data_IF_889296708830
#
_entry.id   IF_889296708830
#
_cell.length_a   1.000
_cell.length_b   1.000
_cell.length_c   1.000
_cell.angle_alpha   90.00
_cell.angle_beta   90.00
_cell.angle_gamma   90.00
#
_symmetry.space_group_name_H-M   'P 1'
#
loop_
_entity.id
_entity.type
_entity.pdbx_description
1 polymer ?
#
# COMPACT_ATOMS: atom_id res chain seq x y z
N UNK A 1 9.34 8.33 -0.68
CA UNK A 1 8.72 9.76 -0.53
C UNK A 1 9.72 10.74 0.07
N UNK A 2 9.76 10.74 1.43
CA UNK A 2 10.61 11.87 2.21
C UNK A 2 12.51 11.12 1.97
N UNK A 3 12.13 10.18 1.61
CA UNK A 3 14.08 9.49 2.00
C UNK A 3 14.52 9.49 3.06
N UNK A 4 13.85 9.61 3.99
CA UNK A 4 14.13 9.40 5.19
C UNK A 4 14.55 7.39 5.46
N UNK A 5 15.24 7.45 6.79
CA UNK A 5 15.30 6.08 7.23
C UNK A 5 14.04 5.82 7.98
N UNK A 6 13.26 4.46 7.87
CA UNK A 6 12.20 4.11 7.97
C UNK A 6 12.62 3.35 9.74
N UNK A 7 14.14 3.22 9.79
CA UNK A 7 14.60 2.71 11.61
C UNK A 7 14.27 3.75 12.43
N UNK A 8 14.68 5.36 12.03
CA UNK A 8 14.44 6.19 12.54
C UNK A 8 13.03 6.25 13.30
N UNK A 9 12.03 5.84 12.80
CA UNK A 9 10.49 6.30 13.22
C UNK A 9 9.78 5.36 13.37
N UNK A 10 9.64 4.02 12.88
CA UNK A 10 8.64 3.20 13.33
C UNK A 10 9.11 1.69 13.91
N UNK A 11 10.68 1.32 13.29
CA UNK A 11 10.90 -0.39 14.18
C UNK A 11 11.60 0.16 15.69
N UNK A 12 12.24 1.17 15.34
CA UNK A 12 13.10 1.78 16.82
C UNK A 12 12.46 3.24 16.98
N UNK A 13 11.72 3.49 16.51
CA UNK A 13 11.18 4.89 17.67
C UNK A 13 12.60 5.90 18.12
N UNK A 14 13.37 6.26 17.77
CA UNK A 14 14.91 7.50 17.42
C UNK A 14 14.00 8.67 17.43
N UNK A 15 13.33 8.41 16.68
CA UNK A 15 12.00 9.93 16.77
C UNK A 15 10.86 9.84 16.91
N UNK A 16 9.61 10.57 17.02
CA UNK A 16 8.42 10.93 17.19
C UNK A 16 8.24 11.20 15.78
N UNK A 17 6.78 10.60 15.59
CA UNK A 17 6.25 11.33 14.21
C UNK A 17 6.23 12.75 14.16
N UNK A 18 5.49 13.49 15.57
CA UNK A 18 5.44 14.80 15.36
C UNK A 18 6.82 15.84 14.77
N UNK A 19 8.36 14.98 15.60
CA UNK A 19 9.42 15.48 15.18
C UNK A 19 9.90 14.96 13.50
N UNK A 20 9.38 14.17 13.00
CA UNK A 20 9.44 13.98 12.03
C UNK A 20 8.53 15.28 10.78
N UNK A 21 7.21 15.11 11.33
CA UNK A 21 6.46 16.41 10.37
C UNK A 21 7.30 17.96 11.00
N UNK A 22 7.77 18.09 11.98
CA UNK A 22 8.42 19.74 11.88
C UNK A 22 9.85 19.54 10.97
N UNK A 23 10.70 18.34 11.34
CA UNK A 23 11.65 17.84 10.21
C UNK A 23 11.51 19.04 9.29
N UNK A 24 10.11 17.97 8.24
CA UNK A 24 9.84 18.08 7.10
C UNK A 24 9.44 19.44 6.51
N UNK A 25 8.56 19.91 7.51
CA UNK A 25 8.00 21.41 7.57
C UNK A 25 9.48 22.51 7.51
N UNK A 26 10.29 22.07 8.80
CA UNK A 26 11.41 23.27 8.85
C UNK A 26 12.41 22.87 7.57
N UNK A 27 12.74 22.03 7.01
CA UNK A 27 13.53 21.52 6.26
C UNK A 27 13.22 22.15 4.58
N UNK A 28 11.83 21.96 3.89
CA UNK A 28 11.28 22.07 3.05
C UNK A 28 10.47 23.51 2.30
N UNK A 29 10.27 24.01 3.69
CA UNK A 29 9.35 25.46 4.13
C UNK A 29 8.14 25.17 3.76
N UNK A 30 7.23 23.56 3.28
CA UNK A 30 6.20 23.38 2.53
C UNK A 30 5.27 23.05 4.56
N UNK A 31 4.30 24.06 4.77
CA UNK A 31 3.57 23.71 5.74
C UNK A 31 2.66 23.08 5.67
N UNK A 32 2.62 21.81 6.25
CA UNK A 32 1.69 20.51 5.40
C UNK A 32 1.57 19.97 7.00
N UNK A 33 0.34 18.71 6.83
CA UNK A 33 -0.19 17.89 7.56
C UNK A 33 0.16 16.61 7.16
N UNK A 34 -0.16 15.74 8.51
CA UNK A 34 0.10 14.49 8.33
C UNK A 34 -0.97 13.79 7.36
N UNK A 35 -2.16 14.41 7.22
CA UNK A 35 -2.97 13.89 6.35
C UNK A 35 -3.03 14.38 4.61
N UNK A 36 -2.16 15.45 4.54
CA UNK A 36 -1.28 15.54 3.35
C UNK A 36 -0.20 14.98 2.68
N UNK A 37 0.44 14.59 3.82
CA UNK A 37 1.73 13.53 3.56
C UNK A 37 1.06 11.98 3.25
N UNK A 38 0.32 12.04 4.10
CA UNK A 38 -0.45 10.57 3.93
C UNK A 38 -0.98 10.30 2.04
N UNK A 39 -2.14 11.35 1.99
CA UNK A 39 -2.27 11.67 0.33
C UNK A 39 -0.99 11.49 -0.41
N UNK A 40 0.35 12.02 -0.11
CA UNK A 40 0.99 12.15 -1.12
C UNK A 40 1.87 10.73 -1.06
N UNK A 41 1.55 9.86 0.00
CA UNK A 41 1.45 8.25 0.11
C UNK A 41 0.61 7.59 -0.88
N UNK A 42 -0.53 7.73 -0.89
CA UNK A 42 -1.43 6.73 -1.44
C UNK A 42 -1.63 7.47 -2.56
N UNK A 43 -1.14 8.19 -3.20
CA UNK A 43 -0.74 9.01 -4.66
C UNK A 43 -0.09 8.16 -5.23
N UNK A 44 1.26 8.07 -4.54
CA UNK A 44 2.54 7.07 -5.57
C UNK A 44 2.37 5.54 -5.44
N UNK A 45 1.38 5.16 -4.38
CA UNK A 45 0.80 3.96 -4.54
C UNK A 45 0.07 3.42 -5.68
N UNK A 46 -0.68 4.76 -5.96
CA UNK A 46 -1.82 4.82 -7.33
C UNK A 46 -1.08 4.75 -8.88
N UNK A 47 -0.42 5.59 -8.36
CA UNK A 47 0.39 5.87 -9.36
C UNK A 47 1.11 4.35 -9.59
N UNK A 48 2.02 3.87 -9.10
CA UNK A 48 2.63 2.61 -9.15
C UNK A 48 1.95 1.24 -9.11
N UNK A 49 0.38 1.34 -8.81
CA UNK A 49 -0.52 -0.21 -9.27
C UNK A 49 -0.93 0.76 -11.03
N UNK A 50 -1.48 1.71 -11.07
CA UNK A 50 -1.64 2.03 -12.97
C UNK A 50 -0.33 1.56 -13.88
N UNK A 51 1.04 2.39 -13.51
CA UNK A 51 2.16 1.89 -13.96
C UNK A 51 2.04 0.40 -14.37
N UNK A 52 1.97 -0.38 -13.18
CA UNK A 52 2.28 -2.10 -13.06
C UNK A 52 1.01 -2.55 -13.93
N UNK A 53 -0.43 -2.06 -13.54
CA UNK A 53 -1.04 -2.33 -14.67
C UNK A 53 -1.28 -2.46 -16.10
N UNK A 54 -0.73 -1.29 -16.69
CA UNK A 54 -0.02 -1.05 -18.25
C UNK A 54 1.07 -2.05 -18.58
N UNK A 55 2.23 -2.05 -17.25
CA UNK A 55 2.72 -3.47 -17.94
C UNK A 55 2.29 -4.94 -17.99
N UNK A 56 1.17 -4.76 -17.85
CA UNK A 56 0.61 -6.45 -17.76
C UNK A 56 0.41 -7.19 -16.12
N UNK A 57 0.76 -6.16 -15.17
CA UNK A 57 -0.01 -6.95 -13.92
C UNK A 57 -1.33 -6.88 -13.59
N UNK A 58 -1.97 -7.87 -13.04
CA UNK A 58 -3.55 -7.92 -12.95
C UNK A 58 -3.65 -8.38 -10.97
N UNK A 59 -4.74 -8.63 -10.78
CA UNK A 59 -5.12 -8.81 -9.85
C UNK A 59 -5.29 -10.00 -9.13
N UNK A 60 -4.73 -11.32 -10.43
CA UNK A 60 -4.55 -12.44 -10.48
C UNK A 60 -2.89 -12.64 -9.56
N UNK A 61 -2.01 -11.16 -9.88
CA UNK A 61 -0.81 -11.52 -9.24
C UNK A 61 -0.13 -11.17 -7.84
N UNK A 62 -1.75 -10.83 -7.35
CA UNK A 62 -1.39 -10.16 -5.86
C UNK A 62 -1.76 -11.54 -5.13
N UNK A 63 -0.69 -12.34 -4.89
CA UNK A 63 -1.00 -13.43 -4.06
C UNK A 63 0.09 -14.25 -3.26
N UNK A 64 0.03 -15.15 -2.67
CA UNK A 64 1.31 -15.41 -1.67
C UNK A 64 2.06 -16.75 -2.77
N UNK A 65 3.45 -17.00 -2.01
CA UNK A 65 3.80 -18.30 -2.95
C UNK A 65 3.20 -19.23 -2.09
N UNK A 66 3.26 -20.72 -2.23
CA UNK A 66 2.41 -21.34 -2.31
C UNK A 66 2.70 -22.50 -0.20
N UNK A 67 4.09 -21.98 -0.14
CA UNK A 67 4.94 -22.21 1.25
C UNK A 67 3.96 -21.46 2.14
N UNK A 68 3.22 -20.46 2.13
CA UNK A 68 2.59 -19.47 3.15
C UNK A 68 1.35 -20.52 3.48
N UNK A 69 0.83 -21.71 2.24
CA UNK A 69 -0.09 -22.20 2.44
C UNK A 69 -0.27 -23.65 3.17
N UNK A 70 0.75 -23.68 3.44
CA UNK A 70 1.56 -25.25 4.82
C UNK A 70 2.03 -24.74 5.70
N UNK A 71 1.77 -25.46 6.58
CA UNK A 71 1.79 -25.64 8.05
C UNK A 71 3.57 -25.73 7.94
N UNK A 72 3.63 -24.36 9.09
CA UNK A 72 5.40 -25.16 9.60
C UNK A 72 5.45 -26.55 9.53
N UNK A 73 6.93 -26.62 9.82
CA UNK A 73 7.26 -27.98 10.28
C UNK A 73 8.67 -27.59 11.29
N UNK A 74 7.95 -28.37 12.32
CA UNK A 74 8.97 -28.31 13.57
C UNK A 74 8.74 -26.84 14.36
N UNK A 75 9.23 -27.05 15.99
CA UNK A 75 9.34 -25.79 16.74
C UNK A 75 8.10 -25.41 17.16
N UNK A 76 8.19 -24.57 18.19
CA UNK A 76 6.50 -23.99 18.53
C UNK A 76 5.42 -24.04 17.59
N UNK A 77 5.56 -23.95 16.65
CA UNK A 77 4.28 -24.12 15.82
C UNK A 77 4.40 -24.95 14.17
N UNK A 78 4.94 -26.38 14.93
CA UNK A 78 4.68 -27.41 14.15
C UNK A 78 3.42 -27.65 13.83
N UNK A 79 2.82 -28.00 12.79
CA UNK A 79 1.51 -28.58 12.23
C UNK A 79 0.32 -27.16 12.38
N UNK A 80 0.97 -25.70 12.31
CA UNK A 80 0.22 -24.65 12.31
C UNK A 80 0.82 -23.58 11.62
N UNK A 81 -0.32 -22.42 11.13
CA UNK A 81 0.41 -21.03 10.90
C UNK A 81 -0.05 -21.43 9.34
N UNK A 82 -0.54 -22.39 8.56
CA UNK A 82 -1.15 -22.04 7.45
C UNK A 82 -2.13 -21.25 6.96
N UNK A 83 -1.61 -20.14 5.87
CA UNK A 83 -3.36 -19.33 5.68
C UNK A 83 -4.01 -19.80 4.83
N UNK A 84 -4.90 -19.38 4.88
CA UNK A 84 -6.24 -19.94 4.46
C UNK A 84 -6.65 -19.24 3.18
N UNK A 85 -6.20 -20.11 1.87
CA UNK A 85 -6.53 -19.48 0.32
C UNK A 85 -7.60 -18.74 0.33
N UNK A 86 -9.06 -19.12 1.07
CA UNK A 86 -10.32 -18.20 1.01
C UNK A 86 -10.14 -17.07 1.62
N UNK A 87 -9.77 -17.24 2.31
CA UNK A 87 -9.91 -16.31 3.77
C UNK A 87 -8.72 -14.79 2.95
N UNK A 88 -7.40 -15.19 2.80
CA UNK A 88 -6.34 -14.20 2.09
C UNK A 88 -6.89 -13.34 0.97
N UNK A 89 -7.93 -14.62 -0.24
CA UNK A 89 -8.78 -13.95 -1.14
C UNK A 89 -9.45 -13.01 -0.61
N UNK A 90 -10.35 -13.33 -0.02
CA UNK A 90 -11.58 -11.67 1.40
C UNK A 90 -10.26 -11.09 1.61
N UNK A 91 -9.17 -10.99 2.44
CA UNK A 91 -8.62 -10.21 2.60
C UNK A 91 -7.89 -9.18 1.23
N UNK A 92 -7.56 -9.58 0.61
CA UNK A 92 -7.03 -8.78 -1.06
C UNK A 92 -8.34 -7.84 -1.53
N UNK A 93 -9.45 -8.43 -1.36
CA UNK A 93 -10.87 -7.68 -1.82
C UNK A 93 -11.21 -6.50 -0.92
N UNK A 94 -11.01 -6.86 0.09
CA UNK A 94 -11.24 -5.73 1.45
C UNK A 94 -10.25 -4.62 1.14
N UNK A 95 -8.53 -4.87 0.68
CA UNK A 95 -7.77 -4.22 1.21
C UNK A 95 -8.30 -3.20 -0.24
N UNK A 96 -8.58 -3.65 -1.12
CA UNK A 96 -8.78 -2.82 -2.96
C UNK A 96 -9.89 -1.82 -2.38
N UNK A 97 -11.20 -2.49 -1.46
CA UNK A 97 -12.14 -1.60 -1.05
C UNK A 97 -11.57 -0.30 -0.32
N UNK A 98 -10.82 -0.83 0.58
CA UNK A 98 -10.17 0.26 1.53
C UNK A 98 -9.05 1.31 0.76
N UNK A 99 -8.71 1.12 -0.12
CA UNK A 99 -7.89 1.44 -1.21
C UNK A 99 -8.62 2.62 -2.28
N UNK A 100 -10.41 2.44 -2.23
CA UNK A 100 -10.93 2.93 -3.37
C UNK A 100 -10.95 2.32 -4.39
N UNK A 101 -10.29 0.81 -4.56
CA UNK A 101 -10.49 0.19 -6.03
C UNK A 101 -11.30 -0.50 -6.15
N UNK A 102 -11.32 -1.03 -7.65
CA UNK A 102 -12.53 -2.18 -7.75
C UNK A 102 -11.72 -3.66 -7.32
N UNK A 103 -12.66 -4.17 -6.31
CA UNK A 103 -12.59 -5.08 -5.46
C UNK A 103 -12.12 -6.24 -6.53
N UNK A 104 -12.57 -6.75 -8.05
CA UNK A 104 -12.69 -7.45 -8.61
C UNK A 104 -11.33 -7.59 -9.65
N UNK A 105 -10.63 -6.58 -9.86
CA UNK A 105 -10.02 -6.06 -10.77
C UNK A 105 -8.97 -5.43 -10.15
N UNK A 106 -9.23 -4.74 -9.01
CA UNK A 106 -7.90 -4.44 -8.15
C UNK A 106 -7.47 -3.18 -9.10
N UNK A 107 -8.11 -2.65 -9.53
CA UNK A 107 -7.90 -1.18 -10.42
C UNK A 107 -8.57 -0.42 -9.26
N UNK A 108 -7.63 1.15 -9.64
CA UNK A 108 -8.09 2.42 -8.61
C UNK A 108 -9.19 3.04 -9.50
N UNK A 109 -10.52 3.12 -8.54
CA UNK A 109 -11.53 3.88 -9.41
C UNK A 109 -11.61 5.04 -10.20
N UNK A 110 -12.23 5.68 -10.63
CA UNK A 110 -12.00 7.04 -10.94
C UNK A 110 -12.25 7.93 -10.27
N UNK A 111 -12.90 7.97 -8.95
CA UNK A 111 -13.32 8.87 -8.43
C UNK A 111 -12.00 8.81 -7.41
N UNK A 112 -11.25 7.51 -7.27
CA UNK A 112 -10.08 7.87 -6.04
C UNK A 112 -8.87 8.20 -6.57
N UNK A 113 -8.93 8.40 -8.62
CA UNK A 113 -7.76 8.90 -9.05
C UNK A 113 -8.16 10.28 -9.19
N UNK A 114 -9.19 11.04 -9.41
CA UNK A 114 -9.81 12.43 -8.81
C UNK A 114 -9.22 13.02 -7.46
N UNK A 115 -9.93 12.48 -6.88
CA UNK A 115 -9.34 12.23 -5.27
C UNK A 115 -7.83 12.88 -4.94
N UNK A 116 -7.29 11.97 -5.61
CA UNK A 116 -5.86 11.95 -5.51
C UNK A 116 -4.79 13.02 -6.27
N UNK A 117 -5.91 14.04 -7.64
CA UNK A 117 -5.20 14.79 -8.57
C UNK A 117 -4.40 13.60 -9.34
N UNK A 118 -4.70 12.24 -9.68
CA UNK A 118 -4.35 11.70 -11.27
C UNK A 118 -5.65 11.87 -12.05
N UNK A 119 -6.24 12.71 -12.61
CA UNK A 119 -7.03 12.41 -13.03
C UNK A 119 -6.77 12.43 -14.64
N UNK A 120 -5.34 12.90 -14.96
CA UNK A 120 -4.76 12.38 -16.22
C UNK A 120 -4.15 10.99 -16.71
N UNK A 121 -4.35 10.13 -15.36
CA UNK A 121 -3.87 8.75 -15.65
C UNK A 121 -5.36 8.01 -15.42
N UNK A 122 -6.61 8.71 -15.90
CA UNK A 122 -7.84 7.73 -16.20
C UNK A 122 -7.83 6.72 -17.46
N UNK A 123 -7.22 7.34 -18.24
CA UNK A 123 -7.20 7.09 -19.77
C UNK A 123 -6.44 5.52 -20.03
N UNK A 124 -5.16 5.40 -18.93
CA UNK A 124 -4.72 4.71 -18.88
C UNK A 124 -4.98 3.11 -17.96
N UNK A 125 -6.23 3.40 -17.99
CA UNK A 125 -6.64 1.98 -16.89
C UNK A 125 -7.97 1.63 -17.68
N UNK A 126 -8.08 1.66 -18.96
CA UNK A 126 -9.06 0.93 -20.17
C UNK A 126 -9.13 -0.37 -20.24
#
# INVERSE_FOLDING_TARGET
>A
ILGICDFGYVPRSVGTLDELLEIICSTTGWRTTWFELMQVGERSINMARIFNYREGFTSQDDTLPEVFYHNFKGGPLDGQGAINKKDFEKAIKLRYELMGWNPDTGIPTTAKLIELGLDWLIDEVK
#
